data_IF_417826915462
#
_entry.id   IF_417826915462
#
_cell.length_a   1.000
_cell.length_b   1.000
_cell.length_c   1.000
_cell.angle_alpha   90.00
_cell.angle_beta   90.00
_cell.angle_gamma   90.00
#
_symmetry.space_group_name_H-M   'P 1'
#
loop_
_entity.id
_entity.type
_entity.pdbx_description
1 polymer ?
#
# COMPACT_ATOMS: atom_id res chain seq x y z
N UNK A 1 -7.51 -13.93 37.76
CA UNK A 1 -5.55 -14.04 37.77
C UNK A 1 -5.37 -12.38 37.71
N UNK A 2 -4.51 -12.49 38.34
CA UNK A 2 -3.18 -11.34 38.23
C UNK A 2 -2.68 -10.69 37.29
N UNK A 3 -2.68 -9.86 36.71
CA UNK A 3 -2.10 -9.05 35.51
C UNK A 3 -0.56 -9.21 35.69
N UNK A 4 0.27 -9.44 34.47
CA UNK A 4 1.42 -9.70 35.03
C UNK A 4 2.06 -8.61 34.71
N UNK A 5 2.81 -8.17 35.64
CA UNK A 5 3.60 -6.59 35.80
C UNK A 5 4.74 -6.49 34.80
N UNK A 6 5.79 -7.54 34.13
CA UNK A 6 6.62 -7.44 33.74
C UNK A 6 6.81 -8.50 32.59
N UNK A 7 7.19 -7.73 31.41
CA UNK A 7 7.51 -8.53 30.10
C UNK A 7 8.66 -8.62 29.71
N UNK A 8 9.32 -9.76 28.94
CA UNK A 8 10.66 -9.51 28.54
C UNK A 8 10.81 -8.48 26.94
N UNK A 9 9.61 -8.31 26.59
CA UNK A 9 9.52 -7.42 25.35
C UNK A 9 8.03 -6.83 25.04
N UNK A 10 8.10 -5.09 25.44
CA UNK A 10 6.74 -4.45 24.68
C UNK A 10 7.07 -3.99 23.48
N UNK A 11 6.07 -4.39 22.22
CA UNK A 11 5.78 -4.19 21.03
C UNK A 11 4.69 -3.06 21.03
N UNK A 12 4.86 -1.81 20.38
CA UNK A 12 4.48 -0.85 19.92
C UNK A 12 4.11 -0.63 18.89
N UNK A 13 2.38 -1.16 18.90
CA UNK A 13 1.56 -1.27 17.70
C UNK A 13 1.24 -2.73 17.03
N UNK A 14 0.13 -2.80 16.89
CA UNK A 14 -0.86 -4.05 16.43
C UNK A 14 -1.12 -4.13 14.97
N UNK A 15 -0.36 -4.01 14.15
CA UNK A 15 0.04 -4.29 12.97
C UNK A 15 0.58 -5.48 12.66
N UNK A 16 0.75 -5.74 11.03
CA UNK A 16 1.23 -7.12 11.00
C UNK A 16 2.68 -6.85 11.29
N UNK A 17 3.79 -5.74 11.64
CA UNK A 17 4.94 -6.03 12.15
C UNK A 17 4.75 -6.37 13.04
N UNK A 18 3.96 -5.84 14.15
CA UNK A 18 4.18 -5.98 15.44
C UNK A 18 3.33 -7.22 16.24
N UNK A 19 2.51 -7.63 15.33
CA UNK A 19 1.77 -9.42 15.44
C UNK A 19 2.63 -10.03 15.26
N UNK A 20 3.39 -10.41 14.12
CA UNK A 20 4.45 -11.09 13.73
C UNK A 20 5.95 -11.08 14.52
N UNK A 21 6.30 -10.14 15.07
CA UNK A 21 6.96 -9.85 16.18
C UNK A 21 6.76 -10.79 17.35
N UNK A 22 5.47 -10.41 18.10
CA UNK A 22 5.04 -11.40 18.65
C UNK A 22 4.89 -12.45 19.11
N UNK A 23 4.36 -13.12 18.05
CA UNK A 23 4.38 -14.32 18.18
C UNK A 23 6.00 -15.02 17.29
N UNK A 24 7.00 -14.17 16.68
CA UNK A 24 7.96 -15.02 16.94
C UNK A 24 8.97 -15.14 18.35
N UNK A 25 8.85 -13.79 18.86
CA UNK A 25 9.28 -13.74 19.84
C UNK A 25 8.87 -14.89 21.19
N UNK A 26 7.28 -15.08 21.04
CA UNK A 26 7.13 -16.20 21.68
C UNK A 26 7.12 -17.52 21.33
N UNK A 27 7.47 -17.80 20.30
CA UNK A 27 8.08 -19.18 19.77
C UNK A 27 9.56 -19.34 20.31
N UNK A 28 10.14 -18.27 20.75
CA UNK A 28 10.99 -18.18 21.22
C UNK A 28 11.64 -18.56 22.56
N UNK A 29 10.51 -18.38 23.49
CA UNK A 29 9.87 -18.25 24.55
C UNK A 29 10.12 -17.66 26.03
N UNK A 30 10.08 -16.08 24.80
CA UNK A 30 9.61 -14.99 25.30
C UNK A 30 8.66 -14.08 25.96
N UNK A 31 7.94 -13.48 26.78
CA UNK A 31 7.33 -12.97 27.35
C UNK A 31 6.77 -11.93 26.48
N UNK A 32 5.98 -11.50 25.99
CA UNK A 32 5.61 -10.69 25.01
C UNK A 32 4.23 -9.79 25.37
N UNK A 33 4.04 -8.05 25.04
CA UNK A 33 2.95 -7.50 25.42
C UNK A 33 3.18 -6.35 24.19
N UNK A 34 2.16 -6.92 23.78
CA UNK A 34 1.58 -5.22 22.35
C UNK A 34 0.78 -4.20 22.85
N UNK A 35 1.30 -3.28 22.76
CA UNK A 35 0.47 -2.03 22.77
C UNK A 35 -0.03 -1.10 22.06
N UNK A 36 -1.58 -1.18 21.76
CA UNK A 36 -2.12 -0.87 20.05
C UNK A 36 -2.90 0.61 20.33
N UNK A 37 -2.58 1.62 19.73
CA UNK A 37 -3.47 3.12 20.60
C UNK A 37 -4.97 2.65 19.98
N UNK A 38 -5.71 1.85 19.05
CA UNK A 38 -6.49 1.67 18.77
C UNK A 38 -7.24 0.53 19.29
N UNK A 39 -8.56 0.38 19.18
CA UNK A 39 -9.40 -0.80 19.94
C UNK A 39 -9.38 -1.66 19.12
N UNK A 40 -8.75 -1.67 17.57
CA UNK A 40 -8.58 -2.80 17.05
C UNK A 40 -7.08 -2.79 16.12
N UNK A 41 -6.85 -4.39 16.18
CA UNK A 41 -5.42 -4.82 15.37
C UNK A 41 -5.58 -4.81 13.93
N UNK A 42 -4.53 -4.69 13.22
CA UNK A 42 -4.35 -4.99 11.80
C UNK A 42 -3.59 -3.69 11.17
N UNK A 43 -3.53 -2.40 11.96
CA UNK A 43 -2.71 -1.14 11.34
C UNK A 43 -3.37 -0.76 10.25
N UNK A 44 -2.83 -0.64 9.53
CA UNK A 44 -3.15 -0.08 7.77
C UNK A 44 -4.45 -1.07 7.05
N UNK A 45 -3.57 -2.65 7.20
CA UNK A 45 -4.72 -3.28 6.88
C UNK A 45 -6.61 -3.26 7.76
N UNK A 46 -7.59 -2.98 7.32
CA UNK A 46 -8.72 -3.05 7.67
C UNK A 46 -10.10 -3.41 7.15
N UNK A 47 -10.87 -4.23 7.18
CA UNK A 47 -11.73 -4.99 6.87
C UNK A 47 -13.38 -4.46 7.65
N UNK A 48 -14.05 -4.20 7.42
CA UNK A 48 -15.84 -3.61 7.74
C UNK A 48 -16.49 -4.40 7.29
N UNK A 49 -17.42 -4.74 7.90
CA UNK A 49 -18.70 -4.86 7.24
C UNK A 49 -19.92 -3.57 6.66
N UNK A 50 -20.56 -3.48 5.86
CA UNK A 50 -20.97 -2.22 5.43
C UNK A 50 -22.40 -2.64 4.83
N UNK A 51 -23.62 -3.04 5.03
CA UNK A 51 -24.73 -2.98 4.71
C UNK A 51 -24.65 -4.53 4.12
N UNK A 52 -24.17 -5.10 4.48
CA UNK A 52 -24.41 -6.62 3.92
C UNK A 52 -22.99 -7.36 3.09
N UNK A 53 -22.21 -5.96 3.07
CA UNK A 53 -21.04 -6.28 2.51
C UNK A 53 -19.56 -5.99 3.24
N UNK A 54 -18.92 -7.20 2.58
CA UNK A 54 -17.57 -7.26 3.03
C UNK A 54 -16.94 -5.57 2.57
N UNK A 55 -16.31 -4.95 3.15
CA UNK A 55 -15.43 -3.79 2.54
C UNK A 55 -14.20 -4.01 3.02
N UNK A 56 -13.21 -3.89 2.04
CA UNK A 56 -12.01 -3.75 2.48
C UNK A 56 -11.40 -2.18 2.31
N UNK A 57 -11.04 -1.97 3.53
CA UNK A 57 -10.48 -0.47 3.84
C UNK A 57 -9.10 0.03 3.47
N UNK A 58 -8.29 -0.86 3.43
CA UNK A 58 -6.82 -1.37 3.67
C UNK A 58 -6.19 -2.55 3.42
N UNK A 59 -4.96 -3.04 2.55
CA UNK A 59 -4.33 -3.92 2.51
C UNK A 59 -4.99 -5.12 1.58
N UNK A 60 -5.88 -4.44 0.48
CA UNK A 60 -7.29 -5.74 -0.06
C UNK A 60 -6.23 -6.55 -0.76
N UNK A 61 -4.93 -6.17 -1.87
CA UNK A 61 -4.30 -7.20 -2.55
C UNK A 61 -3.07 -7.78 -2.09
N UNK A 62 -2.63 -8.78 -2.33
CA UNK A 62 -1.59 -9.71 -2.00
C UNK A 62 -1.07 -10.49 -3.48
N UNK A 63 0.46 -9.95 -3.81
CA UNK A 63 0.77 -10.90 -5.04
C UNK A 63 2.00 -11.50 -4.38
N UNK A 64 2.33 -12.42 -5.19
CA UNK A 64 2.93 -13.62 -4.94
C UNK A 64 4.82 -12.85 -4.94
N UNK A 65 4.66 -11.61 -5.48
CA UNK A 65 6.07 -11.47 -5.57
C UNK A 65 6.40 -10.77 -4.48
N UNK A 66 5.06 -10.92 -2.92
CA UNK A 66 5.36 -10.40 -1.18
C UNK A 66 5.85 -11.73 -0.78
N UNK A 67 7.04 -12.15 -0.91
CA UNK A 67 7.24 -13.81 -0.16
C UNK A 67 6.84 -13.41 1.14
N UNK A 68 7.03 -12.65 1.99
CA UNK A 68 6.47 -12.91 3.65
C UNK A 68 4.98 -12.78 3.66
N UNK A 69 4.32 -12.10 3.17
CA UNK A 69 2.87 -12.08 2.95
C UNK A 69 2.17 -13.57 2.50
N UNK A 70 2.82 -14.08 1.44
CA UNK A 70 2.61 -15.26 0.87
C UNK A 70 2.77 -16.60 1.59
N UNK A 71 4.25 -16.31 2.45
CA UNK A 71 3.98 -17.41 3.43
C UNK A 71 3.45 -17.46 5.02
N UNK A 72 2.87 -16.10 5.32
CA UNK A 72 1.48 -16.01 6.56
C UNK A 72 -0.07 -16.66 5.51
N UNK A 73 -0.01 -16.05 4.74
CA UNK A 73 -1.51 -17.21 4.01
C UNK A 73 -1.02 -18.61 3.80
N UNK A 74 0.22 -19.25 3.85
CA UNK A 74 0.42 -20.25 3.50
C UNK A 74 0.08 -20.87 4.82
N UNK A 75 1.14 -20.11 5.73
CA UNK A 75 0.75 -20.90 6.92
C UNK A 75 -0.40 -20.94 7.71
N UNK A 76 -1.24 -20.03 7.72
CA UNK A 76 -2.94 -20.14 8.18
C UNK A 76 -3.79 -20.59 7.23
N UNK A 77 -3.55 -21.27 6.36
CA UNK A 77 -4.22 -21.91 5.46
C UNK A 77 -5.19 -20.66 4.49
N UNK A 78 -5.11 -19.93 3.98
CA UNK A 78 -5.96 -18.84 4.04
C UNK A 78 -5.94 -18.97 2.36
N UNK A 79 -7.37 -18.49 2.23
CA UNK A 79 -7.62 -18.51 0.73
C UNK A 79 -7.84 -17.29 0.01
N UNK A 80 -7.35 -17.36 -1.38
CA UNK A 80 -7.13 -15.92 -1.82
C UNK A 80 -8.31 -16.12 -3.26
N UNK A 81 -9.05 -14.64 -3.39
CA UNK A 81 -9.47 -14.78 -4.43
C UNK A 81 -8.78 -13.80 -5.63
N UNK A 82 -8.89 -14.28 -6.62
CA UNK A 82 -7.91 -13.79 -7.96
C UNK A 82 -9.37 -12.37 -8.27
N UNK A 83 -8.47 -11.38 -8.24
CA UNK A 83 -8.99 -10.21 -8.65
C UNK A 83 -9.67 -10.16 -10.03
N UNK A 84 -11.00 -9.92 -10.37
CA UNK A 84 -11.55 -9.78 -11.97
C UNK A 84 -10.71 -9.18 -12.53
N UNK A 85 -9.93 -9.44 -13.77
CA UNK A 85 -9.60 -8.87 -14.72
C UNK A 85 -8.82 -7.73 -14.62
N UNK A 86 -7.47 -8.05 -15.34
CA UNK A 86 -6.52 -6.86 -15.37
C UNK A 86 -7.14 -5.61 -15.88
N UNK A 87 -8.00 -5.91 -17.40
CA UNK A 87 -8.11 -4.09 -18.12
C UNK A 87 -9.50 -4.29 -17.26
N UNK A 88 -9.93 -2.94 -17.22
CA UNK A 88 -10.99 -2.59 -17.08
C UNK A 88 -12.08 -1.97 -18.00
N UNK A 89 -13.10 -2.75 -17.71
CA UNK A 89 -14.59 -2.41 -19.06
C UNK A 89 -14.45 -1.27 -18.78
N UNK A 90 -14.50 -0.34 -18.01
CA UNK A 90 -15.04 1.08 -17.65
C UNK A 90 -14.14 2.05 -17.10
N UNK A 91 -13.73 2.78 -16.71
CA UNK A 91 -12.97 3.73 -16.17
C UNK A 91 -13.74 4.74 -15.84
N UNK A 92 -13.37 5.13 -14.80
CA UNK A 92 -14.46 6.54 -14.69
C UNK A 92 -13.87 7.39 -13.65
N UNK A 93 -13.40 8.66 -14.17
CA UNK A 93 -13.41 9.44 -13.45
C UNK A 93 -14.28 11.06 -12.93
N UNK A 94 -13.15 11.80 -12.06
CA UNK A 94 -13.98 12.75 -11.55
C UNK A 94 -13.13 13.97 -11.64
N UNK A 95 -14.09 14.67 -12.79
CA UNK A 95 -13.37 16.26 -13.34
C UNK A 95 -14.45 17.14 -12.95
N UNK A 96 -14.00 17.95 -12.58
CA UNK A 96 -14.59 19.46 -12.28
C UNK A 96 -15.49 19.13 -11.20
N UNK A 97 -15.45 17.98 -10.43
CA UNK A 97 -16.51 17.94 -9.58
C UNK A 97 -17.93 16.74 -10.12
N UNK A 98 -17.86 16.08 -11.81
CA UNK A 98 -18.14 15.39 -12.04
C UNK A 98 -17.72 13.97 -12.80
N UNK A 99 -18.61 12.97 -11.85
CA UNK A 99 -18.23 11.59 -12.71
C UNK A 99 -18.27 11.61 -14.17
N UNK A 100 -17.60 11.12 -14.92
CA UNK A 100 -17.13 10.77 -16.26
C UNK A 100 -16.49 9.76 -16.51
N UNK A 101 -17.03 8.98 -17.76
CA UNK A 101 -16.46 7.75 -18.45
C UNK A 101 -15.03 7.88 -19.13
N UNK A 102 -14.26 7.47 -19.01
CA UNK A 102 -13.17 8.01 -20.22
C UNK A 102 -13.19 7.46 -21.72
N UNK A 103 -13.35 8.28 -22.96
CA UNK A 103 -13.10 7.58 -23.31
C UNK A 103 -11.87 6.67 -24.19
N UNK A 104 -12.02 6.13 -25.29
CA UNK A 104 -10.55 5.32 -25.77
C UNK A 104 -9.61 6.39 -26.04
N UNK A 105 -10.28 7.51 -26.88
CA UNK A 105 -9.31 8.74 -27.20
C UNK A 105 -8.34 9.31 -25.67
N UNK A 106 -9.07 9.10 -24.78
CA UNK A 106 -8.80 9.89 -23.66
C UNK A 106 -7.72 8.79 -22.92
N UNK A 107 -8.15 7.35 -23.05
CA UNK A 107 -7.24 6.37 -21.93
C UNK A 107 -6.02 6.10 -23.08
N UNK A 108 -5.53 6.74 -24.07
CA UNK A 108 -3.89 7.09 -24.12
C UNK A 108 -3.75 8.35 -23.79
N UNK A 109 -4.35 9.41 -23.44
CA UNK A 109 -3.70 10.43 -22.98
C UNK A 109 -3.60 10.21 -21.07
N UNK A 110 -4.46 9.57 -20.81
CA UNK A 110 -4.42 9.69 -19.41
C UNK A 110 -3.24 8.56 -19.11
N UNK A 111 -2.83 7.37 -20.11
CA UNK A 111 -2.05 6.52 -19.98
C UNK A 111 -0.35 7.32 -19.83
N UNK A 112 -0.58 8.00 -21.42
CA UNK A 112 0.59 9.04 -21.29
C UNK A 112 1.01 9.84 -20.22
N UNK A 113 0.32 10.45 -19.26
CA UNK A 113 0.45 11.22 -18.04
C UNK A 113 1.08 10.11 -17.13
N UNK A 114 0.78 9.20 -16.96
CA UNK A 114 1.44 8.35 -15.59
C UNK A 114 2.74 8.36 -16.13
N UNK A 115 3.10 7.43 -17.76
CA UNK A 115 4.31 7.11 -18.30
C UNK A 115 5.26 8.76 -17.76
N UNK A 116 4.79 10.07 -18.14
CA UNK A 116 5.30 10.85 -18.05
C UNK A 116 5.83 11.44 -16.33
N UNK A 117 4.79 11.33 -15.45
CA UNK A 117 5.09 11.28 -13.96
C UNK A 117 6.06 10.36 -13.47
N UNK A 118 5.99 9.24 -13.80
CA UNK A 118 7.07 8.33 -13.39
C UNK A 118 7.97 7.96 -14.13
N UNK A 119 8.18 8.27 -15.12
CA UNK A 119 9.75 8.01 -15.95
C UNK A 119 11.11 8.11 -15.63
N UNK A 120 11.19 8.72 -14.63
CA UNK A 120 12.37 8.93 -14.06
C UNK A 120 12.43 8.17 -12.51
N UNK A 121 11.06 7.58 -12.50
CA UNK A 121 11.46 6.04 -11.08
C UNK A 121 12.23 5.30 -11.69
N UNK A 122 12.80 4.65 -13.08
CA UNK A 122 13.46 3.46 -13.23
C UNK A 122 14.74 3.80 -12.56
N UNK A 123 15.44 5.21 -13.01
CA UNK A 123 16.55 5.64 -12.82
C UNK A 123 16.57 5.71 -11.34
N UNK A 124 15.82 5.70 -10.05
CA UNK A 124 16.23 5.67 -8.81
C UNK A 124 15.85 4.38 -8.12
N UNK A 125 14.82 3.78 -8.31
CA UNK A 125 14.23 2.68 -7.97
C UNK A 125 14.52 1.55 -8.78
N UNK A 126 16.39 1.17 -9.73
CA UNK A 126 16.54 0.35 -9.79
C UNK A 126 16.49 -1.39 -9.66
N UNK A 127 16.89 -1.04 -8.06
CA UNK A 127 16.85 -2.31 -7.36
C UNK A 127 15.60 -1.97 -6.08
N UNK A 128 14.57 -1.79 -6.35
CA UNK A 128 13.35 -2.00 -5.57
C UNK A 128 13.04 -2.10 -4.05
N UNK A 129 14.13 -3.12 -3.70
CA UNK A 129 14.31 -3.44 -2.53
C UNK A 129 15.73 -3.16 -1.73
N UNK A 130 16.41 -2.00 -2.67
CA UNK A 130 17.51 -2.11 -2.07
C UNK A 130 17.83 -0.85 -2.42
N UNK A 131 17.46 0.15 -1.28
CA UNK A 131 16.88 1.88 -1.59
C UNK A 131 18.40 2.62 -1.50
N UNK A 132 19.35 1.72 -0.82
CA UNK A 132 20.85 2.30 -0.80
C UNK A 132 21.02 1.75 -2.01
N UNK A 133 20.99 1.00 -3.45
CA UNK A 133 21.75 1.12 -4.73
C UNK A 133 21.91 2.84 -4.98
N UNK A 134 20.68 3.18 -5.52
CA UNK A 134 20.84 4.45 -5.92
C UNK A 134 20.80 5.62 -5.13
N UNK A 135 21.54 5.59 -4.17
CA UNK A 135 21.10 6.63 -2.59
C UNK A 135 21.13 8.00 -2.95
N UNK A 136 21.92 8.40 -3.60
CA UNK A 136 22.12 9.88 -4.09
C UNK A 136 20.89 10.25 -5.06
N UNK A 137 20.52 9.45 -5.76
CA UNK A 137 19.04 9.77 -6.84
C UNK A 137 18.01 9.83 -5.69
N UNK A 138 18.00 8.74 -4.85
CA UNK A 138 16.91 8.82 -4.02
C UNK A 138 16.82 10.29 -3.08
N UNK A 139 17.78 10.76 -2.97
CA UNK A 139 18.14 11.43 -1.87
C UNK A 139 17.18 13.33 -2.73
N UNK A 140 18.18 12.96 -4.24
CA UNK A 140 18.02 14.26 -4.76
C UNK A 140 16.41 14.40 -4.85
N UNK A 141 15.46 12.97 -4.99
CA UNK A 141 14.09 13.35 -5.52
C UNK A 141 13.01 13.33 -4.08
N UNK A 142 14.39 12.69 -2.84
CA UNK A 142 12.99 13.21 -1.73
C UNK A 142 12.81 14.82 -1.02
N UNK A 143 13.79 15.36 -1.60
CA UNK A 143 13.33 16.62 -1.74
C UNK A 143 12.21 17.24 -2.45
N UNK A 144 11.40 16.77 -3.61
CA UNK A 144 10.67 17.05 -4.18
C UNK A 144 9.55 16.58 -3.68
N UNK A 145 8.37 17.20 -3.70
CA UNK A 145 7.05 16.91 -3.17
C UNK A 145 6.09 16.22 -4.79
N UNK A 146 5.34 15.23 -4.23
CA UNK A 146 4.43 15.26 -5.72
C UNK A 146 3.74 16.57 -6.53
N UNK A 147 3.49 17.41 -5.71
CA UNK A 147 3.10 19.03 -6.29
C UNK A 147 3.88 19.43 -6.72
N UNK A 148 5.16 19.27 -6.09
CA UNK A 148 6.45 19.87 -7.29
C UNK A 148 6.72 19.16 -8.66
N UNK A 149 6.52 17.71 -8.72
CA UNK A 149 6.78 17.20 -9.89
C UNK A 149 5.52 17.07 -10.87
N UNK A 150 4.29 17.44 -10.21
CA UNK A 150 2.99 17.55 -11.66
C UNK A 150 3.47 19.24 -11.67
N UNK A 151 3.80 20.45 -10.91
CA UNK A 151 3.85 21.69 -11.32
C UNK A 151 5.22 21.85 -12.60
N UNK A 152 6.07 20.82 -12.46
CA UNK A 152 7.14 20.90 -13.39
C UNK A 152 7.08 20.34 -14.62
N UNK A 153 5.72 19.22 -14.61
CA UNK A 153 5.15 18.69 -15.84
C UNK A 153 4.16 19.64 -16.61
N UNK A 154 4.34 19.46 -17.85
CA UNK A 154 3.20 20.34 -18.86
C UNK A 154 2.18 19.00 -18.80
N UNK A 155 1.17 19.12 -17.92
CA UNK A 155 0.27 18.34 -18.45
C UNK A 155 -0.74 19.16 -18.56
N UNK A 156 -1.75 17.88 -19.36
CA UNK A 156 -3.35 18.49 -19.61
C UNK A 156 -4.25 18.10 -18.31
N UNK A 157 -5.39 19.23 -18.44
CA UNK A 157 -6.12 19.32 -17.53
C UNK A 157 -6.50 17.64 -16.66
N UNK A 158 -7.15 16.50 -18.04
CA UNK A 158 -7.39 15.21 -17.39
C UNK A 158 -6.16 14.44 -16.67
N UNK A 159 -5.00 14.73 -17.78
CA UNK A 159 -4.10 13.80 -16.85
C UNK A 159 -3.37 15.18 -15.82
N UNK A 160 -3.58 16.12 -15.45
CA UNK A 160 -3.40 16.67 -13.89
C UNK A 160 -4.46 15.67 -13.17
N UNK A 161 -5.68 15.98 -13.61
CA UNK A 161 -6.86 15.52 -12.61
C UNK A 161 -6.34 13.67 -12.34
N UNK A 162 -5.87 13.23 -12.92
CA UNK A 162 -5.61 11.96 -12.81
C UNK A 162 -4.89 11.51 -11.90
N UNK A 163 -3.35 12.41 -11.59
CA UNK A 163 -2.12 12.22 -11.10
C UNK A 163 -2.56 12.90 -9.86
N UNK A 164 -3.40 13.99 -9.38
CA UNK A 164 -3.05 14.40 -8.15
C UNK A 164 -4.88 14.83 -7.80
#
# INVERSE_FOLDING_TARGET
MAAKTSYDVVIIGGGFAGVTAARDLQKRGLSTIVLEARDRLGGRTFYEERNGFHVELGGTWIHWTQPFVWAEKERYGLEVQETPGCVAERIAIKVDGKVRDLQESQLAEFVEGFERFFAESKGVWERPYDIHHCWEAVCDRDALSVADRLNALDLTPLQRTSLG
#
